data_IF_291140115552
#
_entry.id   IF_291140115552
#
_cell.length_a   1.000
_cell.length_b   1.000
_cell.length_c   1.000
_cell.angle_alpha   90.00
_cell.angle_beta   90.00
_cell.angle_gamma   90.00
#
_symmetry.space_group_name_H-M   'P 1'
#
loop_
_entity.id
_entity.type
_entity.pdbx_description
1 polymer ?
#
# COMPACT_ATOMS: atom_id res chain seq x y z
N UNK A 1 8.28 -13.04 4.83
CA UNK A 1 7.68 -12.30 5.31
C UNK A 1 5.79 -12.82 4.80
N UNK A 2 5.40 -12.92 4.18
CA UNK A 2 4.16 -13.31 3.93
C UNK A 2 3.91 -15.16 4.34
N UNK A 3 4.52 -16.22 4.20
CA UNK A 3 4.54 -17.13 5.05
C UNK A 3 4.20 -17.59 6.63
N UNK A 4 4.70 -16.28 7.03
CA UNK A 4 4.65 -15.91 8.69
C UNK A 4 2.97 -15.95 8.61
N UNK A 5 2.68 -14.50 7.70
CA UNK A 5 1.03 -13.92 7.59
C UNK A 5 0.12 -15.71 7.42
N UNK A 6 0.90 -16.35 6.86
CA UNK A 6 -0.02 -17.68 6.48
C UNK A 6 -0.06 -18.68 7.65
N UNK A 7 0.85 -18.98 8.31
CA UNK A 7 0.91 -19.15 9.27
C UNK A 7 0.35 -18.61 10.82
N UNK A 8 0.10 -17.22 10.68
CA UNK A 8 -0.27 -16.75 11.89
C UNK A 8 -1.87 -16.24 11.51
N UNK A 9 -2.41 -16.81 10.13
CA UNK A 9 -3.84 -16.38 9.78
C UNK A 9 -4.44 -17.75 9.51
N UNK A 10 -3.42 -18.63 9.75
CA UNK A 10 -3.67 -20.47 9.07
C UNK A 10 -4.88 -20.33 8.13
N UNK A 11 -4.34 -19.32 6.85
CA UNK A 11 -4.77 -18.83 5.51
C UNK A 11 -3.82 -19.18 4.83
N UNK A 12 -4.39 -19.03 3.12
CA UNK A 12 -3.30 -18.49 1.89
C UNK A 12 -3.46 -16.88 2.36
N UNK A 13 -2.10 -16.66 1.98
CA UNK A 13 -2.09 -14.99 1.96
C UNK A 13 -3.26 -13.90 0.87
N UNK A 14 -2.88 -14.74 -0.15
CA UNK A 14 -3.56 -14.30 -1.30
C UNK A 14 -5.31 -14.30 -0.98
N UNK A 15 -5.69 -15.17 -0.29
CA UNK A 15 -7.36 -15.54 0.32
C UNK A 15 -7.41 -14.66 1.38
N UNK A 16 -6.38 -14.22 2.37
CA UNK A 16 -6.60 -13.30 3.86
C UNK A 16 -6.64 -12.20 3.46
N UNK A 17 -5.61 -11.77 2.58
CA UNK A 17 -6.06 -9.92 1.68
C UNK A 17 -7.07 -10.19 0.92
N UNK A 18 -7.33 -11.15 -0.22
CA UNK A 18 -8.59 -10.77 -1.13
C UNK A 18 -9.79 -10.52 0.04
N UNK A 19 -10.28 -11.12 1.38
CA UNK A 19 -11.29 -11.09 2.20
C UNK A 19 -10.87 -9.59 3.26
N UNK A 20 -9.95 -9.51 3.88
CA UNK A 20 -9.36 -8.36 4.59
C UNK A 20 -8.90 -7.15 3.85
N UNK A 21 -8.46 -7.14 2.26
CA UNK A 21 -8.02 -5.78 1.89
C UNK A 21 -9.11 -5.29 0.45
N UNK A 22 -8.78 -6.27 -0.19
CA UNK A 22 -9.11 -6.21 -1.80
C UNK A 22 -10.37 -6.46 -2.31
N UNK A 23 -11.50 -7.53 -1.45
CA UNK A 23 -12.68 -7.31 -1.39
C UNK A 23 -13.41 -6.18 -0.68
N UNK A 24 -13.35 -5.33 0.47
CA UNK A 24 -13.53 -4.76 0.71
C UNK A 24 -13.79 -3.20 0.57
N UNK A 25 -12.62 -3.31 -0.64
CA UNK A 25 -12.12 -2.10 -0.91
C UNK A 25 -12.74 -2.11 -2.32
N UNK A 26 -13.49 -3.48 -2.91
CA UNK A 26 -13.95 -3.54 -4.43
C UNK A 26 -13.12 -3.51 -5.47
N UNK A 27 -11.58 -3.73 -5.07
CA UNK A 27 -10.78 -4.36 -5.70
C UNK A 27 -10.66 -5.60 -6.47
N UNK A 28 -11.35 -5.86 -7.89
CA UNK A 28 -11.70 -7.15 -8.05
C UNK A 28 -10.46 -7.26 -9.44
N UNK A 29 -9.76 -7.01 -9.25
CA UNK A 29 -8.28 -7.11 -10.56
C UNK A 29 -7.31 -7.28 -9.96
N UNK A 30 -7.45 -7.83 -9.06
CA UNK A 30 -5.92 -7.61 -8.21
C UNK A 30 -5.48 -9.11 -8.58
N UNK A 31 -4.57 -9.19 -9.32
CA UNK A 31 -3.27 -10.28 -9.11
C UNK A 31 -1.93 -10.33 -8.59
N UNK A 32 -1.30 -11.27 -7.99
CA UNK A 32 -0.39 -11.75 -7.28
C UNK A 32 0.42 -12.74 -7.74
N UNK A 33 1.80 -12.07 -8.30
CA UNK A 33 2.26 -13.23 -8.95
C UNK A 33 2.70 -14.15 -7.53
N UNK A 34 3.50 -15.93 -7.56
CA UNK A 34 3.67 -16.53 -6.84
C UNK A 34 5.07 -16.96 -7.28
N UNK A 35 5.76 -17.26 -5.96
CA UNK A 35 7.49 -18.34 -6.42
C UNK A 35 6.43 -19.87 -7.11
N UNK A 36 7.71 -20.86 -7.04
CA UNK A 36 7.39 -21.89 -7.28
C UNK A 36 6.95 -22.98 -5.95
N UNK A 37 6.74 -22.48 -4.97
CA UNK A 37 6.49 -22.74 -3.57
C UNK A 37 4.82 -22.62 -3.22
N UNK A 38 4.41 -21.74 -4.27
CA UNK A 38 2.85 -21.01 -4.29
C UNK A 38 2.60 -20.02 -3.36
N UNK A 39 3.81 -19.58 -2.33
CA UNK A 39 3.82 -18.35 -1.89
C UNK A 39 3.71 -17.14 -2.49
N UNK A 40 2.86 -16.09 -2.62
CA UNK A 40 3.21 -14.49 -3.40
C UNK A 40 4.34 -14.19 -3.24
N UNK A 41 4.93 -13.30 -3.90
CA UNK A 41 5.63 -12.60 -3.71
C UNK A 41 5.75 -11.33 -2.66
N UNK A 42 6.56 -11.10 -1.29
CA UNK A 42 6.05 -10.39 -0.40
C UNK A 42 6.41 -8.87 -0.71
N UNK A 43 7.32 -8.21 -1.51
CA UNK A 43 7.94 -6.83 -1.83
C UNK A 43 7.38 -6.64 -3.38
N UNK A 44 6.92 -7.38 -4.05
CA UNK A 44 6.33 -7.25 -5.69
C UNK A 44 5.88 -8.02 -6.13
N UNK A 45 5.47 -7.78 -7.50
CA UNK A 45 4.27 -8.87 -7.98
C UNK A 45 3.27 -9.06 -7.80
N UNK A 46 2.41 -7.84 -7.53
CA UNK A 46 0.96 -7.37 -7.32
C UNK A 46 0.81 -6.46 -9.14
N UNK A 47 -0.16 -6.81 -9.21
CA UNK A 47 -0.86 -6.33 -11.00
C UNK A 47 -2.15 -5.74 -10.47
N UNK A 48 -2.18 -4.43 -10.25
CA UNK A 48 -3.51 -4.19 -10.57
C UNK A 48 -4.06 -2.40 -11.01
N UNK A 49 -5.25 -2.41 -11.69
CA UNK A 49 -5.93 -1.16 -12.06
C UNK A 49 -5.32 0.37 -11.62
N UNK A 50 -5.02 1.11 -11.93
CA UNK A 50 -4.82 2.35 -11.69
C UNK A 50 -5.67 2.93 -10.68
N UNK A 51 -7.14 2.40 -10.84
CA UNK A 51 -8.17 3.08 -10.31
C UNK A 51 -7.96 1.89 -9.12
N UNK A 52 -7.72 0.87 -8.72
CA UNK A 52 -7.70 -0.17 -7.97
C UNK A 52 -6.15 0.53 -7.10
N UNK A 53 -5.18 0.83 -7.41
CA UNK A 53 -4.30 1.88 -6.81
C UNK A 53 -4.54 2.82 -6.38
N UNK A 54 -5.67 3.81 -6.70
CA UNK A 54 -6.67 4.79 -6.53
C UNK A 54 -7.10 4.34 -5.07
N UNK A 55 -7.77 3.55 -4.96
CA UNK A 55 -8.78 2.86 -3.80
C UNK A 55 -7.76 2.78 -2.22
N UNK A 56 -6.42 2.02 -3.21
CA UNK A 56 -5.17 1.13 -1.52
C UNK A 56 -5.29 2.99 -0.91
N UNK A 57 -4.47 4.16 -2.06
CA UNK A 57 -4.08 5.33 -1.64
C UNK A 57 -5.29 6.30 -0.99
N UNK A 58 -6.48 6.41 -1.45
CA UNK A 58 -7.55 6.28 -0.53
C UNK A 58 -7.57 6.03 0.29
N UNK A 59 -7.26 4.66 0.83
CA UNK A 59 -7.99 4.07 2.07
C UNK A 59 -6.68 4.74 3.29
N UNK A 60 -5.46 4.42 2.51
CA UNK A 60 -4.04 5.20 3.41
C UNK A 60 -4.42 6.79 3.69
N UNK A 61 -4.86 7.28 2.77
CA UNK A 61 -5.61 8.81 2.91
C UNK A 61 -6.17 9.22 4.12
N UNK A 62 -7.13 7.96 4.26
CA UNK A 62 -7.89 8.15 5.17
C UNK A 62 -8.44 7.49 6.33
N UNK A 63 -6.68 7.32 6.83
CA UNK A 63 -6.30 6.73 8.07
C UNK A 63 -6.81 5.39 8.36
N UNK A 64 -6.95 4.58 7.00
CA UNK A 64 -7.09 3.28 6.95
C UNK A 64 -8.98 2.91 6.87
N UNK A 65 -9.49 3.71 7.20
CA UNK A 65 -10.82 4.05 6.60
C UNK A 65 -11.60 3.91 5.11
N UNK A 66 -12.25 2.98 5.01
CA UNK A 66 -12.92 2.87 3.77
C UNK A 66 -14.55 2.76 4.01
N UNK A 67 -15.29 4.11 3.42
CA UNK A 67 -16.87 4.03 3.66
C UNK A 67 -16.83 4.29 5.06
N UNK A 68 -17.62 3.51 6.02
CA UNK A 68 -17.64 3.38 7.36
C UNK A 68 -17.29 2.76 7.87
N UNK A 69 -16.40 2.07 7.69
CA UNK A 69 -15.67 0.83 7.98
C UNK A 69 -13.79 1.40 8.22
N UNK A 70 -13.73 0.39 9.36
CA UNK A 70 -12.08 0.90 9.53
C UNK A 70 -11.56 -0.42 9.12
N UNK A 71 -10.51 -0.25 8.00
CA UNK A 71 -10.17 -1.77 7.18
C UNK A 71 -8.18 -1.80 7.37
N UNK A 72 -8.02 -1.16 8.57
CA UNK A 72 -6.68 -1.06 8.40
C UNK A 72 -6.55 0.15 9.77
N UNK A 73 -6.09 -0.46 11.04
CA UNK A 73 -6.24 0.34 12.01
C UNK A 73 -5.51 1.85 11.73
N UNK A 74 -6.02 2.67 12.35
CA UNK A 74 -5.73 3.77 12.34
C UNK A 74 -4.51 4.60 12.53
N UNK A 75 -3.56 3.97 14.19
CA UNK A 75 -2.45 4.09 14.30
C UNK A 75 -1.64 3.23 13.58
N UNK A 76 -1.70 2.07 12.50
CA UNK A 76 -0.87 1.68 12.14
C UNK A 76 -0.75 2.44 10.69
N UNK A 77 -1.63 3.04 10.44
CA UNK A 77 -1.72 4.11 9.30
C UNK A 77 -0.79 4.70 9.60
N UNK A 78 -0.80 6.06 10.95
CA UNK A 78 0.23 6.49 11.18
C UNK A 78 1.82 5.97 11.20
N UNK A 79 1.97 4.86 11.82
CA UNK A 79 3.50 4.61 11.80
C UNK A 79 3.73 4.10 11.09
N UNK A 80 2.89 3.76 9.85
CA UNK A 80 3.26 3.33 8.59
C UNK A 80 4.09 4.09 7.78
N UNK A 81 3.60 5.56 7.85
CA UNK A 81 4.23 6.98 7.23
C UNK A 81 4.73 7.48 8.18
N UNK A 82 5.43 7.19 9.40
CA UNK A 82 6.36 7.57 10.03
C UNK A 82 7.76 7.39 9.95
N UNK A 83 8.57 8.27 10.22
CA UNK A 83 10.01 7.90 9.66
C UNK A 83 10.25 6.65 10.51
N UNK A 84 10.84 6.07 10.28
CA UNK A 84 10.78 5.05 11.16
C UNK A 84 12.61 4.94 11.39
N UNK A 85 12.83 4.11 12.29
CA UNK A 85 14.81 4.58 12.66
C UNK A 85 15.62 4.56 11.27
N UNK A 86 15.24 4.56 10.05
CA UNK A 86 15.92 4.31 8.84
C UNK A 86 16.16 6.25 8.36
N UNK A 87 17.37 6.27 8.69
CA UNK A 87 17.49 7.96 8.00
C UNK A 87 17.32 8.42 6.56
N UNK A 88 17.05 7.23 5.66
CA UNK A 88 16.33 7.07 4.35
C UNK A 88 15.23 7.49 4.24
N UNK A 89 14.50 7.91 5.17
CA UNK A 89 12.96 8.55 5.09
C UNK A 89 11.98 7.58 4.94
N UNK A 90 12.17 6.35 4.46
CA UNK A 90 11.34 4.61 4.23
C UNK A 90 10.80 3.89 5.77
N UNK A 91 9.40 3.86 5.62
CA UNK A 91 8.73 3.95 6.60
C UNK A 91 8.40 2.21 6.67
N UNK A 92 7.18 2.33 7.12
CA UNK A 92 6.62 0.72 6.91
C UNK A 92 6.70 0.25 5.47
N UNK A 93 7.19 0.28 4.38
CA UNK A 93 7.02 -0.44 3.08
C UNK A 93 6.40 1.43 2.12
N UNK A 94 6.45 2.16 2.91
CA UNK A 94 5.91 3.55 2.40
C UNK A 94 7.65 4.28 2.48
N UNK A 95 7.95 4.99 1.38
CA UNK A 95 9.00 6.24 0.72
C UNK A 95 8.24 7.65 1.59
N UNK A 96 8.98 8.44 2.68
CA UNK A 96 8.37 9.41 3.51
C UNK A 96 9.36 10.67 2.71
N UNK A 97 8.64 11.23 1.66
CA UNK A 97 9.63 12.20 1.05
C UNK A 97 9.42 13.46 1.28
N UNK A 98 10.70 13.80 1.99
CA UNK A 98 10.84 14.89 2.74
C UNK A 98 11.89 15.96 1.16
N UNK A 99 12.23 15.28 0.41
CA UNK A 99 12.94 15.72 -1.14
C UNK A 99 12.17 16.42 -2.21
N UNK A 100 10.87 16.23 -1.61
CA UNK A 100 9.66 17.30 -2.82
C UNK A 100 10.05 18.80 -2.37
N UNK A 101 10.49 19.54 -3.37
CA UNK A 101 10.79 20.66 -3.47
C UNK A 101 9.65 21.60 -2.45
N UNK A 102 8.66 21.09 -2.64
CA UNK A 102 7.48 21.70 -1.74
C UNK A 102 7.41 20.91 -0.59
N UNK A 103 7.50 21.76 0.43
CA UNK A 103 7.99 21.07 1.67
C UNK A 103 6.57 21.22 2.64
N UNK A 104 5.25 20.56 1.47
CA UNK A 104 4.53 19.92 2.08
C UNK A 104 4.50 18.80 3.07
N UNK A 105 4.32 18.93 3.88
CA UNK A 105 4.84 18.26 5.43
C UNK A 105 3.88 17.23 5.49
N UNK A 106 3.94 15.74 5.55
CA UNK A 106 3.22 14.22 5.28
C UNK A 106 3.04 13.85 4.61
N UNK A 107 3.67 13.91 2.82
CA UNK A 107 3.30 13.85 1.92
C UNK A 107 4.10 11.97 1.79
N UNK A 108 4.01 10.87 1.22
CA UNK A 108 4.17 9.33 1.27
C UNK A 108 3.73 8.93 0.21
N UNK A 109 4.95 7.80 -0.30
CA UNK A 109 4.61 7.20 -1.60
C UNK A 109 4.60 5.94 -1.10
N UNK A 110 4.33 5.07 -2.09
CA UNK A 110 4.74 3.63 -2.61
C UNK A 110 5.27 3.56 -3.94
N UNK A 111 6.04 3.72 -4.03
CA UNK A 111 7.09 3.36 -5.03
C UNK A 111 7.45 1.94 -5.71
N UNK A 112 7.22 1.81 -6.53
CA UNK A 112 7.01 0.55 -7.60
C UNK A 112 8.15 0.60 -8.77
N UNK A 113 8.74 -0.65 -9.18
CA UNK A 113 9.68 -0.27 -10.25
C UNK A 113 8.91 0.38 -11.46
N UNK A 114 9.81 0.75 -12.78
CA UNK A 114 8.91 1.63 -13.41
C UNK A 114 8.82 2.59 -13.96
N UNK A 115 8.46 2.96 -12.41
CA UNK A 115 7.46 4.37 -12.51
C UNK A 115 6.39 3.76 -12.10
N UNK A 116 5.70 3.20 -11.59
CA UNK A 116 4.50 2.68 -10.83
C UNK A 116 4.50 3.56 -9.91
N UNK A 117 3.46 4.93 -9.10
CA UNK A 117 3.71 5.47 -8.04
C UNK A 117 1.82 5.48 -7.50
N UNK A 118 1.86 5.86 -6.09
CA UNK A 118 0.72 5.84 -5.39
C UNK A 118 1.16 6.88 -4.40
N UNK A 119 0.81 8.21 -4.60
CA UNK A 119 1.53 9.09 -3.88
C UNK A 119 0.49 10.05 -3.14
N UNK A 120 0.12 9.96 -1.55
CA UNK A 120 -1.14 10.75 -1.31
C UNK A 120 -0.33 11.73 -0.27
N UNK A 121 -1.09 12.70 -0.75
CA UNK A 121 -1.17 14.44 -0.22
C UNK A 121 -1.82 14.52 0.84
N UNK A 122 -1.85 14.14 2.40
CA UNK A 122 -3.09 14.63 3.18
C UNK A 122 -3.33 15.82 3.46
N UNK A 123 -2.28 16.95 2.92
CA UNK A 123 -2.60 18.03 3.35
C UNK A 123 -3.77 18.74 2.16
N UNK A 124 -3.46 18.18 0.97
CA UNK A 124 -4.27 18.43 -0.36
C UNK A 124 -5.84 17.71 -0.30
N UNK A 125 -5.79 16.78 0.34
CA UNK A 125 -6.93 16.17 0.18
C UNK A 125 -6.55 15.16 -0.84
N UNK A 126 -5.72 14.35 -1.64
CA UNK A 126 -5.40 14.38 -3.07
C UNK A 126 -4.43 12.53 -2.80
N UNK A 127 -4.86 11.82 -4.08
CA UNK A 127 -3.87 10.94 -4.49
C UNK A 127 -3.67 10.69 -5.31
N UNK A 128 -2.33 10.82 -6.00
CA UNK A 128 -1.74 10.62 -7.16
C UNK A 128 -1.58 9.40 -7.81
N UNK A 129 -1.91 8.61 -8.79
CA UNK A 129 -1.15 7.31 -9.85
C UNK A 129 -0.63 7.44 -10.52
N UNK A 130 0.26 6.84 -10.48
CA UNK A 130 1.13 6.93 -12.30
C UNK A 130 1.48 5.36 -12.23
N UNK A 131 1.15 4.84 -13.86
CA UNK A 131 1.87 3.53 -14.04
C UNK A 131 2.93 3.90 -15.20
N UNK A 132 3.91 3.62 -14.86
CA UNK A 132 4.80 4.11 -16.42
C UNK A 132 5.51 2.21 -17.13
N UNK A 133 5.72 2.15 -18.40
CA UNK A 133 6.11 1.13 -18.49
C UNK A 133 7.81 1.67 -18.94
N UNK A 134 8.63 0.79 -19.08
CA UNK A 134 10.16 0.67 -19.91
C UNK A 134 10.33 1.49 -20.82
#
# INVERSE_FOLDING_TARGET
MLGIIERAAKRDALDYAQEKLFGPLGMTSVEWETAADGLPFGGFGISMTPRDMARFGYLYLNYGRWEDKQIIPGDYVARSRSRSINPSGYGYMFWNNESFPLSFTNAYEADGAYGQFISIYPFADMVVVRTGHE
#
